data_IF_394208457661
#
_entry.id   IF_394208457661
#
_cell.length_a   1.000
_cell.length_b   1.000
_cell.length_c   1.000
_cell.angle_alpha   90.00
_cell.angle_beta   90.00
_cell.angle_gamma   90.00
#
_symmetry.space_group_name_H-M   'P 1'
#
loop_
_entity.id
_entity.type
_entity.pdbx_description
1 polymer ?
#
# COMPACT_ATOMS: atom_id res chain seq x y z
N UNK A 1 19.06 -16.53 10.16
CA UNK A 1 18.00 -15.20 9.33
C UNK A 1 16.48 -15.20 9.50
N UNK A 2 16.10 -14.16 9.71
CA UNK A 2 14.54 -14.22 9.40
C UNK A 2 14.15 -13.86 8.32
N UNK A 3 12.77 -13.86 7.71
CA UNK A 3 12.51 -13.57 6.44
C UNK A 3 10.92 -12.65 6.71
N UNK A 4 10.68 -11.60 5.90
CA UNK A 4 10.24 -11.03 5.55
C UNK A 4 9.32 -10.75 4.68
N UNK A 5 8.13 -11.11 4.14
CA UNK A 5 7.32 -11.00 3.06
C UNK A 5 6.24 -10.05 3.11
N UNK A 6 6.81 -8.97 2.23
CA UNK A 6 5.46 -7.91 2.13
C UNK A 6 4.28 -7.94 1.16
N UNK A 7 3.14 -7.99 1.33
CA UNK A 7 2.23 -8.08 0.55
C UNK A 7 1.34 -6.98 0.24
N UNK A 8 1.37 -5.94 -1.36
CA UNK A 8 0.15 -5.69 -1.64
C UNK A 8 -1.41 -6.17 -1.57
N UNK A 9 -2.30 -5.92 -0.91
CA UNK A 9 -3.52 -5.96 -1.01
C UNK A 9 -3.74 -6.50 -2.58
N UNK A 10 -4.39 -7.29 -2.74
CA UNK A 10 -5.27 -7.06 -4.14
C UNK A 10 -6.14 -6.26 -4.93
N UNK A 11 -6.57 -5.86 -6.36
CA UNK A 11 -6.69 -4.36 -6.65
C UNK A 11 -8.41 -4.14 -5.90
N UNK A 12 -8.44 -3.20 -5.17
CA UNK A 12 -9.28 -2.52 -4.93
C UNK A 12 -10.65 -1.99 -6.15
N UNK A 13 -11.67 -1.75 -5.61
CA UNK A 13 -12.67 -1.72 -6.66
C UNK A 13 -12.64 0.16 -6.39
N UNK A 14 -11.63 0.44 -7.17
CA UNK A 14 -11.88 2.11 -8.00
C UNK A 14 -12.93 2.28 -8.69
N UNK A 15 -13.13 3.66 -8.21
CA UNK A 15 -14.47 4.43 -8.72
C UNK A 15 -15.96 3.71 -8.03
N UNK A 16 -15.94 2.78 -6.94
CA UNK A 16 -17.14 2.47 -6.55
C UNK A 16 -17.06 3.23 -5.31
N UNK A 17 -18.26 3.41 -4.79
CA UNK A 17 -18.74 4.18 -3.49
C UNK A 17 -17.82 3.83 -2.13
N UNK A 18 -17.28 2.35 -2.11
CA UNK A 18 -16.18 2.57 -1.58
C UNK A 18 -14.74 1.88 -1.81
N UNK A 19 -14.27 2.48 -2.18
CA UNK A 19 -12.74 2.13 -2.76
C UNK A 19 -11.98 1.50 -1.64
N UNK A 20 -12.61 0.91 -0.39
CA UNK A 20 -11.31 0.05 0.46
C UNK A 20 -12.18 -1.65 0.31
N UNK A 21 -12.81 -1.49 -0.90
CA UNK A 21 -13.40 -3.52 -0.93
C UNK A 21 -12.46 -3.64 -2.18
N UNK A 22 -12.28 -4.44 -2.26
CA UNK A 22 -11.57 -5.85 -2.64
C UNK A 22 -12.57 -5.89 -4.35
N UNK A 23 -11.86 -5.43 -5.70
CA UNK A 23 -12.46 -5.93 -6.68
C UNK A 23 -12.70 -7.48 -7.05
N UNK A 24 -13.44 -7.73 -7.97
CA UNK A 24 -13.61 -9.54 -8.50
C UNK A 24 -12.20 -9.82 -8.71
N UNK A 25 -11.35 -8.46 -9.91
CA UNK A 25 -10.15 -9.31 -10.25
C UNK A 25 -8.76 -9.12 -8.36
N UNK A 26 -9.33 -8.23 -7.53
CA UNK A 26 -8.51 -8.47 -6.28
C UNK A 26 -8.73 -9.71 -5.60
N UNK A 27 -10.03 -10.19 -5.26
CA UNK A 27 -10.26 -11.70 -4.83
C UNK A 27 -9.65 -12.66 -5.29
N UNK A 28 -9.86 -12.96 -6.84
CA UNK A 28 -8.81 -13.50 -7.90
C UNK A 28 -7.58 -13.65 -7.87
N UNK A 29 -6.89 -12.09 -7.82
CA UNK A 29 -5.24 -12.13 -7.35
C UNK A 29 -4.93 -12.71 -5.81
N UNK A 30 -5.78 -12.69 -4.59
CA UNK A 30 -5.38 -13.20 -3.67
C UNK A 30 -5.49 -14.12 -3.47
N UNK A 31 -6.69 -15.16 -4.17
CA UNK A 31 -7.02 -16.30 -3.87
C UNK A 31 -5.37 -17.28 -4.63
N UNK A 32 -5.31 -16.70 -5.79
CA UNK A 32 -3.98 -17.13 -6.43
C UNK A 32 -2.85 -17.04 -5.64
N UNK A 33 -2.65 -16.05 -5.25
CA UNK A 33 -1.49 -15.95 -3.72
C UNK A 33 -1.37 -16.86 -3.02
N UNK A 34 -2.69 -16.93 -2.45
CA UNK A 34 -2.79 -18.36 -1.24
C UNK A 34 -2.68 -19.37 -2.19
N UNK A 35 -3.25 -20.19 -3.16
CA UNK A 35 -3.10 -21.24 -3.84
C UNK A 35 -1.08 -21.22 -4.10
N UNK A 36 -0.58 -20.55 -4.62
CA UNK A 36 0.60 -20.43 -5.07
C UNK A 36 1.84 -20.68 -3.57
N UNK A 37 1.30 -19.89 -2.45
CA UNK A 37 2.01 -19.95 -1.10
C UNK A 37 2.12 -21.59 -0.72
N UNK A 38 0.49 -21.93 -0.61
CA UNK A 38 0.71 -23.20 0.01
C UNK A 38 0.96 -24.57 -0.90
N UNK A 39 0.59 -24.45 -2.51
CA UNK A 39 1.00 -25.31 -2.94
C UNK A 39 3.21 -25.33 -2.90
N UNK A 40 3.70 -24.03 -2.61
CA UNK A 40 4.98 -24.23 -1.90
C UNK A 40 4.98 -24.77 -0.67
N UNK A 41 4.15 -24.97 0.05
CA UNK A 41 4.51 -24.97 1.43
C UNK A 41 5.11 -23.84 2.50
N UNK A 42 4.87 -23.16 1.94
CA UNK A 42 5.37 -21.91 2.66
C UNK A 42 4.58 -21.40 4.44
N UNK A 43 5.46 -21.62 4.95
CA UNK A 43 5.11 -21.37 6.18
C UNK A 43 5.63 -20.00 6.90
N UNK A 44 5.04 -19.39 7.97
CA UNK A 44 4.72 -18.09 8.55
C UNK A 44 4.59 -18.51 10.11
N UNK A 45 5.03 -18.43 11.10
CA UNK A 45 5.77 -17.77 12.70
C UNK A 45 4.07 -16.78 13.01
N UNK A 46 4.50 -15.63 11.99
CA UNK A 46 3.59 -14.34 12.17
C UNK A 46 2.70 -13.98 11.13
N UNK A 47 1.67 -13.32 11.03
CA UNK A 47 0.81 -13.04 9.94
C UNK A 47 0.24 -11.59 10.53
N UNK A 48 0.42 -10.16 9.73
CA UNK A 48 -0.10 -9.55 10.22
C UNK A 48 -0.91 -8.84 8.74
N UNK A 49 -2.05 -8.04 9.55
CA UNK A 49 -2.86 -6.97 8.14
C UNK A 49 -2.84 -5.40 8.80
N UNK A 50 -2.25 -4.51 7.64
CA UNK A 50 -2.65 -2.92 8.06
C UNK A 50 -4.40 -3.30 8.28
N UNK A 51 -4.98 -1.61 8.53
CA UNK A 51 -6.40 -1.59 9.28
C UNK A 51 -6.93 -2.08 8.16
N UNK A 52 -7.15 -1.32 6.70
CA UNK A 52 -7.88 -1.24 5.95
C UNK A 52 -8.64 -2.54 5.71
N UNK A 53 -10.29 -2.96 5.12
CA UNK A 53 -11.19 -3.41 4.56
C UNK A 53 -10.35 -4.39 3.73
N UNK A 54 -9.66 -3.70 2.80
CA UNK A 54 -8.88 -4.69 1.33
C UNK A 54 -7.67 -5.43 2.07
N UNK A 55 -6.85 -4.82 2.93
CA UNK A 55 -5.39 -5.82 3.80
C UNK A 55 -6.38 -7.01 4.16
N UNK A 56 -7.76 -7.12 4.81
CA UNK A 56 -7.56 -7.94 5.87
C UNK A 56 -8.60 -9.39 4.81
N UNK A 57 -9.26 -8.67 3.78
CA UNK A 57 -9.74 -9.63 3.27
C UNK A 57 -9.12 -10.15 2.11
N UNK A 58 -7.63 -9.14 1.63
CA UNK A 58 -5.96 -10.23 1.03
C UNK A 58 -5.82 -11.36 1.81
N UNK A 59 -5.31 -11.36 3.01
CA UNK A 59 -4.95 -12.04 4.13
C UNK A 59 -6.33 -13.44 4.43
N UNK A 60 -7.31 -12.79 4.33
CA UNK A 60 -8.75 -13.89 4.24
C UNK A 60 -8.55 -14.44 3.24
N UNK A 61 -8.81 -14.50 1.99
CA UNK A 61 -8.36 -15.00 0.88
C UNK A 61 -7.13 -16.32 0.80
N UNK A 62 -6.38 -15.66 1.00
CA UNK A 62 -4.91 -16.85 1.16
C UNK A 62 -5.26 -17.57 2.50
N UNK A 63 -5.86 -17.18 3.74
CA UNK A 63 -6.12 -17.93 4.77
C UNK A 63 -6.81 -19.30 3.81
N UNK A 64 -8.06 -18.96 3.51
CA UNK A 64 -8.73 -19.67 2.76
C UNK A 64 -8.29 -20.50 2.00
N UNK A 65 -7.03 -20.27 0.85
CA UNK A 65 -6.54 -21.02 0.38
C UNK A 65 -5.66 -22.08 1.21
N UNK A 66 -5.15 -21.64 2.05
CA UNK A 66 -4.47 -22.50 2.83
C UNK A 66 -5.18 -23.69 3.44
N UNK A 67 -6.56 -23.02 4.36
CA UNK A 67 -7.33 -24.51 4.76
C UNK A 67 -7.57 -25.40 3.94
N UNK A 68 -7.89 -24.68 2.46
CA UNK A 68 -8.39 -25.76 1.55
C UNK A 68 -7.32 -26.90 1.27
N UNK A 69 -5.60 -26.48 1.39
CA UNK A 69 -4.53 -27.05 1.26
C UNK A 69 -4.22 -27.74 2.01
N UNK A 70 -5.21 -27.98 3.62
CA UNK A 70 -4.98 -29.12 4.74
C UNK A 70 -3.65 -27.92 5.75
N UNK A 71 -3.54 -27.04 5.48
CA UNK A 71 -2.48 -25.84 5.81
C UNK A 71 -2.89 -25.24 6.52
N UNK A 72 -2.30 -24.62 8.15
CA UNK A 72 -2.39 -23.96 9.08
C UNK A 72 -1.47 -22.69 8.54
N UNK A 73 -2.48 -21.37 8.90
CA UNK A 73 -1.18 -20.02 8.63
C UNK A 73 -1.83 -19.12 9.97
N UNK A 74 -0.87 -18.46 10.51
CA UNK A 74 -0.63 -18.02 12.04
C UNK A 74 -2.25 -16.94 12.45
N UNK A 75 -2.82 -17.26 13.08
CA UNK A 75 -4.11 -16.29 13.76
C UNK A 75 -3.38 -14.33 12.83
N UNK A 76 -4.03 -13.98 12.66
CA UNK A 76 -3.65 -12.88 11.86
C UNK A 76 -3.92 -11.59 12.79
N UNK A 77 -3.04 -10.55 12.54
CA UNK A 77 -3.18 -9.62 13.57
C UNK A 77 -3.33 -7.96 13.01
N UNK A 78 -4.00 -7.71 13.52
CA UNK A 78 -4.40 -6.31 12.85
C UNK A 78 -2.93 -5.41 12.95
N UNK A 79 -2.46 -4.46 12.71
CA UNK A 79 -1.34 -3.37 13.10
C UNK A 79 -1.46 -2.01 12.51
N UNK A 80 -1.90 -1.00 12.78
CA UNK A 80 -2.44 -0.30 12.62
C UNK A 80 -1.08 0.94 11.94
N UNK A 81 -0.14 0.69 12.35
CA UNK A 81 1.45 1.16 11.49
C UNK A 81 1.87 0.65 10.32
N UNK A 82 0.70 -0.20 9.58
CA UNK A 82 0.85 -0.62 8.48
C UNK A 82 -0.54 0.13 7.43
N UNK A 83 -0.60 1.09 7.90
CA UNK A 83 -2.00 1.46 7.09
C UNK A 83 -1.04 2.37 5.74
N UNK A 84 -2.15 2.75 4.94
CA UNK A 84 -1.35 3.19 4.15
C UNK A 84 -1.35 4.68 4.23
N UNK A 85 -0.49 6.07 3.21
CA UNK A 85 -0.18 7.08 3.70
C UNK A 85 -1.97 7.95 3.29
N UNK A 86 -2.26 9.37 3.78
CA UNK A 86 -3.52 9.65 4.06
C UNK A 86 -3.60 10.04 2.77
N UNK A 87 -3.54 9.25 1.64
CA UNK A 87 -3.87 9.94 0.13
C UNK A 87 -5.24 11.09 -0.36
N UNK A 88 -6.38 10.57 0.78
CA UNK A 88 -7.80 11.39 0.47
C UNK A 88 -7.50 12.33 1.10
N UNK A 89 -7.26 12.31 2.37
CA UNK A 89 -7.17 13.48 3.19
C UNK A 89 -6.04 14.40 1.93
N UNK A 90 -4.60 14.25 1.86
CA UNK A 90 -4.10 14.97 0.93
C UNK A 90 -4.12 15.47 -0.26
N UNK A 91 -5.41 14.75 -0.90
CA UNK A 91 -5.95 15.11 -2.08
C UNK A 91 -6.95 15.95 -2.06
N UNK A 92 -7.85 16.27 -1.45
CA UNK A 92 -9.28 16.59 -0.37
C UNK A 92 -8.58 18.12 -0.02
N UNK A 93 -7.54 18.31 0.61
CA UNK A 93 -7.40 19.76 0.93
C UNK A 93 -5.72 20.21 0.53
N UNK A 94 -5.01 19.35 -0.19
CA UNK A 94 -3.80 19.74 -1.12
C UNK A 94 -4.03 20.25 -2.59
N UNK A 95 -5.01 19.49 -3.17
CA UNK A 95 -4.76 19.65 -4.55
C UNK A 95 -5.88 21.42 -4.48
N UNK A 96 -7.09 21.84 -3.80
CA UNK A 96 -7.24 23.36 -3.87
C UNK A 96 -6.13 24.24 -3.68
N UNK A 97 -5.42 24.00 -2.92
CA UNK A 97 -4.08 24.87 -2.58
C UNK A 97 -3.42 25.06 -3.73
N UNK A 98 -3.30 23.89 -4.49
CA UNK A 98 -2.51 23.60 -5.98
C UNK A 98 -3.37 24.50 -7.27
N UNK A 99 -4.33 23.89 -7.08
CA UNK A 99 -5.41 25.01 -8.04
C UNK A 99 -5.39 26.21 -8.63
N UNK A 100 -4.82 26.80 -7.26
CA UNK A 100 -4.50 28.43 -7.08
C UNK A 100 -3.23 28.22 -7.22
N UNK A 101 -2.09 27.87 -7.12
CA UNK A 101 -0.44 28.19 -7.13
C UNK A 101 0.31 27.88 -8.36
N UNK A 102 -0.48 26.60 -9.25
CA UNK A 102 0.47 25.70 -10.46
C UNK A 102 -0.80 25.61 -11.53
N UNK A 103 -0.58 26.61 -12.36
CA UNK A 103 -1.29 26.78 -13.95
C UNK A 103 -1.60 25.27 -14.26
N UNK A 104 -0.16 24.18 -14.33
CA UNK A 104 0.11 22.84 -14.75
C UNK A 104 -1.05 22.04 -13.88
N UNK A 105 -1.28 22.14 -12.79
CA UNK A 105 -2.57 21.27 -12.45
C UNK A 105 -3.95 22.13 -12.44
N UNK A 106 -4.11 23.31 -12.82
CA UNK A 106 -5.31 24.00 -13.42
C UNK A 106 -5.46 23.20 -14.70
N UNK A 107 -4.51 23.05 -15.64
CA UNK A 107 -4.76 22.44 -16.86
C UNK A 107 -5.32 21.19 -16.96
N UNK A 108 -4.68 19.91 -15.79
CA UNK A 108 -4.88 18.77 -15.71
C UNK A 108 -6.18 18.59 -15.08
N UNK A 109 -6.92 19.43 -14.12
CA UNK A 109 -8.00 19.64 -13.44
C UNK A 109 -9.50 19.72 -14.19
N UNK A 110 -9.02 20.62 -15.38
CA UNK A 110 -9.94 21.00 -16.49
C UNK A 110 -9.66 19.77 -17.14
N UNK A 111 -8.93 19.53 -17.37
CA UNK A 111 -8.70 18.45 -18.70
C UNK A 111 -9.82 17.02 -17.91
N UNK A 112 -9.30 16.87 -16.53
CA UNK A 112 -10.43 15.98 -16.16
C UNK A 112 -11.82 16.04 -16.06
N UNK A 113 -11.92 17.29 -15.70
CA UNK A 113 -13.24 17.64 -15.38
C UNK A 113 -13.84 17.46 -16.83
N UNK A 114 -13.23 17.67 -18.02
CA UNK A 114 -14.51 17.32 -19.45
C UNK A 114 -13.76 16.59 -19.84
N UNK A 115 -12.98 15.56 -19.60
CA UNK A 115 -12.84 14.05 -20.59
C UNK A 115 -13.80 13.16 -20.30
N UNK A 116 -14.45 12.75 -21.27
CA UNK A 116 -15.86 12.21 -21.79
C UNK A 116 -15.29 10.07 -21.39
N UNK A 117 -14.39 10.32 -21.80
CA UNK A 117 -13.56 8.36 -22.11
C UNK A 117 -13.29 8.52 -21.14
N UNK A 118 -13.73 7.22 -20.40
CA UNK A 118 -13.18 6.77 -19.25
C UNK A 118 -11.40 6.83 -18.76
N UNK A 119 -10.95 5.83 -19.91
CA UNK A 119 -9.57 5.72 -19.93
C UNK A 119 -8.44 6.70 -19.69
N UNK A 120 -9.06 7.90 -20.22
CA UNK A 120 -8.45 9.25 -20.52
C UNK A 120 -8.77 9.91 -19.13
N UNK A 121 -9.64 10.07 -18.81
CA UNK A 121 -10.14 10.52 -17.44
C UNK A 121 -9.46 9.82 -16.38
N UNK A 122 -8.81 8.49 -16.26
CA UNK A 122 -8.60 7.62 -15.35
C UNK A 122 -6.66 8.25 -15.42
N UNK A 123 -6.62 8.25 -16.67
CA UNK A 123 -4.77 8.25 -17.05
C UNK A 123 -5.12 10.26 -16.34
N UNK A 124 -5.64 11.33 -16.97
CA UNK A 124 -5.49 12.83 -16.18
C UNK A 124 -5.80 12.28 -15.01
N UNK A 125 -6.56 11.80 -14.18
CA UNK A 125 -6.65 11.59 -12.78
C UNK A 125 -5.42 11.03 -12.06
N UNK A 126 -5.18 10.29 -12.72
CA UNK A 126 -3.58 9.19 -12.36
C UNK A 126 -2.37 10.34 -12.20
N UNK A 127 -2.04 11.46 -13.06
CA UNK A 127 -1.04 12.72 -13.31
C UNK A 127 -1.60 13.47 -12.43
N UNK A 128 -2.22 14.26 -12.16
CA UNK A 128 -3.03 14.82 -11.20
C UNK A 128 -2.71 14.17 -9.90
N UNK A 129 -2.91 13.10 -9.47
CA UNK A 129 -3.09 12.50 -8.23
C UNK A 129 -0.82 12.53 -8.12
N UNK A 130 -0.42 12.06 -8.72
CA UNK A 130 1.09 11.44 -8.74
C UNK A 130 2.08 13.11 -8.36
N UNK A 131 1.20 14.60 -9.16
CA UNK A 131 1.62 15.98 -8.83
C UNK A 131 1.10 16.07 -7.26
N UNK A 132 -0.11 16.51 -6.84
CA UNK A 132 -0.37 16.21 -5.63
C UNK A 132 0.25 15.77 -4.55
N UNK A 133 0.45 14.58 -4.50
CA UNK A 133 1.20 13.61 -3.61
C UNK A 133 2.46 13.68 -3.76
N UNK A 134 3.26 13.65 -4.48
CA UNK A 134 4.75 14.36 -4.87
C UNK A 134 5.04 15.48 -4.00
N UNK A 135 4.02 16.30 -3.97
CA UNK A 135 4.47 17.97 -3.72
C UNK A 135 4.05 17.57 -2.08
N UNK A 136 3.54 16.90 -1.54
CA UNK A 136 3.12 16.76 -0.21
C UNK A 136 4.50 15.63 0.70
N UNK A 137 4.56 14.63 -0.38
CA UNK A 137 5.89 14.15 0.19
C UNK A 137 7.21 14.31 0.30
N UNK A 138 7.17 15.34 -0.77
CA UNK A 138 8.62 16.59 -0.87
C UNK A 138 8.53 17.79 0.45
N UNK A 139 7.12 17.98 1.13
CA UNK A 139 7.07 18.89 2.15
C UNK A 139 6.59 20.30 1.39
N UNK A 140 6.38 20.21 -0.17
CA UNK A 140 5.64 21.52 -0.67
C UNK A 140 4.41 21.69 -0.12
N UNK A 141 3.89 20.74 0.59
CA UNK A 141 2.29 20.45 0.85
C UNK A 141 2.10 21.04 2.53
N UNK A 142 2.06 21.80 3.30
CA UNK A 142 2.01 21.95 4.61
C UNK A 142 0.58 21.94 4.93
N UNK A 143 -0.50 20.79 5.34
CA UNK A 143 -1.90 20.30 5.50
C UNK A 143 -2.28 20.20 7.23
N UNK A 144 -2.85 21.27 7.58
CA UNK A 144 -2.97 20.98 9.15
C UNK A 144 -4.10 19.81 8.99
N UNK A 145 -3.87 18.99 10.40
CA UNK A 145 -4.28 17.43 10.97
C UNK A 145 -4.28 16.78 9.82
N UNK A 146 -3.14 16.60 8.86
CA UNK A 146 -2.97 15.17 7.98
C UNK A 146 -1.34 15.06 8.32
N UNK A 147 -1.16 13.78 8.35
CA UNK A 147 0.16 13.46 8.45
C UNK A 147 0.86 13.47 7.26
N UNK A 148 1.92 14.00 7.84
CA UNK A 148 3.09 13.85 6.90
C UNK A 148 3.85 13.06 6.20
N UNK A 149 4.85 13.09 5.35
CA UNK A 149 5.38 12.10 5.08
C UNK A 149 6.09 11.38 5.55
N UNK A 150 7.20 12.17 6.67
CA UNK A 150 8.41 11.76 7.51
C UNK A 150 7.18 11.16 8.93
N UNK A 151 6.09 11.58 9.14
CA UNK A 151 5.26 11.35 10.20
C UNK A 151 5.35 9.14 9.53
N UNK A 152 4.88 9.44 8.30
CA UNK A 152 3.98 8.27 7.92
C UNK A 152 5.16 7.18 7.53
N UNK A 153 6.35 7.65 7.02
CA UNK A 153 7.89 6.56 7.06
C UNK A 153 8.07 6.33 8.69
N UNK A 154 8.02 7.60 9.65
CA UNK A 154 8.31 7.23 10.84
C UNK A 154 7.66 5.78 11.38
N UNK A 155 5.86 6.59 11.13
CA UNK A 155 5.23 5.45 11.83
C UNK A 155 5.31 3.61 11.10
N UNK A 156 5.45 3.58 10.01
CA UNK A 156 5.67 2.40 9.21
C UNK A 156 7.11 1.89 9.87
N UNK A 157 8.18 2.91 10.01
CA UNK A 157 9.24 1.77 10.51
C UNK A 157 9.02 1.44 11.83
N UNK A 158 8.16 2.26 12.66
CA UNK A 158 8.20 1.59 14.18
C UNK A 158 7.47 0.21 14.28
N UNK A 159 6.38 0.46 13.24
CA UNK A 159 5.84 -0.65 13.23
C UNK A 159 6.66 -2.23 12.68
N UNK A 160 7.50 -1.83 11.60
CA UNK A 160 8.39 -2.62 11.10
C UNK A 160 8.99 -3.49 12.29
N UNK A 161 9.95 -1.92 13.22
CA UNK A 161 11.29 -2.79 14.23
C UNK A 161 10.36 -3.30 15.18
N UNK A 162 9.07 -3.28 15.56
CA UNK A 162 8.34 -3.94 16.64
C UNK A 162 8.08 -5.51 16.28
N UNK A 163 7.62 -5.70 14.63
CA UNK A 163 7.37 -6.73 13.55
C UNK A 163 8.50 -7.87 14.11
N UNK A 164 9.61 -6.86 13.27
CA UNK A 164 10.85 -8.12 12.98
C UNK A 164 11.49 -8.18 14.69
N UNK A 165 11.09 -7.53 15.47
CA UNK A 165 12.52 -7.96 16.36
C UNK A 165 11.86 -9.29 17.31
N UNK A 166 10.68 -10.17 16.53
CA UNK A 166 10.63 -10.89 17.58
C UNK A 166 11.38 -12.40 16.58
N UNK A 167 11.89 -11.94 15.45
CA UNK A 167 12.73 -13.13 14.41
C UNK A 167 11.72 -13.89 14.09
N UNK A 168 12.25 -15.03 13.17
CA UNK A 168 11.29 -16.20 12.05
C UNK A 168 10.97 -15.58 10.81
N UNK A 169 10.10 -16.45 10.28
CA UNK A 169 9.22 -16.00 9.39
C UNK A 169 8.19 -15.05 9.20
N UNK A 170 7.53 -14.08 8.59
CA UNK A 170 6.41 -13.17 8.81
C UNK A 170 6.27 -12.85 7.41
N UNK A 171 4.75 -12.45 7.52
CA UNK A 171 3.86 -11.98 6.34
C UNK A 171 3.27 -10.77 6.86
N UNK A 172 3.63 -9.55 6.16
CA UNK A 172 2.62 -8.38 6.44
C UNK A 172 2.11 -7.73 5.14
N UNK A 173 0.68 -8.34 5.38
CA UNK A 173 -0.59 -7.58 4.29
C UNK A 173 -0.91 -5.93 4.30
N UNK A 174 -0.77 -5.22 3.10
CA UNK A 174 -0.65 -4.10 3.49
C UNK A 174 -0.88 -3.52 2.07
N UNK A 175 -0.67 -2.01 2.03
CA UNK A 175 -0.33 -1.76 0.59
C UNK A 175 0.55 -1.01 -0.09
N UNK A 176 0.72 -0.12 -0.96
CA UNK A 176 2.08 0.25 -1.76
C UNK A 176 2.77 1.04 -0.92
N UNK A 177 2.88 2.09 -0.20
CA UNK A 177 2.88 2.47 0.38
C UNK A 177 4.03 2.47 1.76
N UNK A 178 3.64 1.85 2.61
CA UNK A 178 4.13 0.88 3.43
C UNK A 178 5.29 -0.19 3.01
N UNK A 179 4.83 -0.61 1.89
CA UNK A 179 6.05 -1.60 1.09
C UNK A 179 6.70 -0.82 0.56
N UNK A 180 6.60 0.13 0.38
CA UNK A 180 7.67 0.92 -0.28
C UNK A 180 8.50 1.63 0.73
N UNK A 181 7.93 1.87 2.14
CA UNK A 181 8.62 2.53 3.30
C UNK A 181 9.84 1.20 3.74
N UNK A 182 9.47 0.06 3.41
CA UNK A 182 10.10 -1.15 3.76
C UNK A 182 11.73 -1.17 2.78
N UNK A 183 11.31 -1.15 1.51
CA UNK A 183 12.14 -0.84 0.66
C UNK A 183 13.19 0.36 0.72
N UNK A 184 12.51 1.39 1.02
CA UNK A 184 13.56 2.22 1.64
C UNK A 184 14.73 2.00 2.40
N UNK A 185 14.20 1.40 3.53
CA UNK A 185 14.63 1.49 4.75
C UNK A 185 16.00 -0.29 4.25
N UNK A 186 15.46 -0.99 3.01
CA UNK A 186 16.28 -2.26 2.77
C UNK A 186 17.62 -1.45 1.63
N UNK A 187 17.29 -0.17 0.95
CA UNK A 187 17.68 0.16 0.12
C UNK A 187 18.50 1.81 0.06
N UNK A 188 18.20 2.63 1.11
CA UNK A 188 18.21 3.67 1.37
C UNK A 188 17.96 4.61 0.48
N UNK A 189 16.74 4.13 0.05
CA UNK A 189 15.78 5.56 -0.93
C UNK A 189 15.47 6.26 -0.37
N UNK A 190 16.28 7.65 -1.34
CA UNK A 190 15.40 9.37 -1.26
C UNK A 190 13.78 9.03 -1.14
N UNK A 191 13.05 9.67 -0.36
CA UNK A 191 11.77 9.97 -0.62
C UNK A 191 11.46 10.13 -1.62
N UNK A 192 11.69 11.09 -2.27
CA UNK A 192 11.09 10.80 -4.17
C UNK A 192 11.16 8.89 -4.73
N UNK A 193 12.46 8.54 -4.62
CA UNK A 193 12.11 7.17 -5.05
C UNK A 193 11.69 5.97 -4.20
N UNK A 194 11.40 6.39 -3.18
CA UNK A 194 10.61 5.64 -2.02
C UNK A 194 9.28 5.82 -2.94
N UNK A 195 8.17 6.79 -2.99
CA UNK A 195 7.10 7.32 -3.30
C UNK A 195 7.15 6.63 -4.89
N UNK A 196 7.90 6.78 -5.66
CA UNK A 196 7.99 6.43 -6.97
C UNK A 196 7.94 4.83 -6.94
N UNK A 197 8.65 4.06 -6.18
CA UNK A 197 8.84 3.10 -5.58
C UNK A 197 7.18 2.07 -5.05
N UNK A 198 6.35 3.13 -4.35
CA UNK A 198 5.24 3.12 -4.20
C UNK A 198 3.86 2.74 -5.29
N UNK A 199 3.98 3.23 -6.28
CA UNK A 199 3.40 3.24 -7.31
C UNK A 199 3.59 2.39 -8.65
N UNK A 200 4.79 1.75 -8.24
CA UNK A 200 5.11 0.63 -9.17
C UNK A 200 5.10 -0.97 -8.18
N UNK A 201 4.74 -1.29 -7.00
CA UNK A 201 4.20 -2.50 -6.46
C UNK A 201 2.25 -2.97 -7.11
N UNK A 202 2.86 -3.85 -7.65
CA UNK A 202 1.73 -4.49 -8.35
C UNK A 202 0.41 -5.06 -7.08
N UNK A 203 -0.70 -4.54 -7.15
CA UNK A 203 -1.52 -5.57 -6.67
C UNK A 203 -1.59 -7.46 -6.54
N UNK A 204 -1.11 -7.56 -5.12
CA UNK A 204 -1.16 -8.89 -4.94
C UNK A 204 0.08 -9.63 -5.13
N UNK A 205 1.00 -8.74 -5.33
CA UNK A 205 2.70 -9.13 -4.98
C UNK A 205 3.65 -8.40 -3.50
N UNK A 206 3.91 -9.86 -4.23
CA UNK A 206 5.17 -9.72 -2.20
C UNK A 206 6.45 -9.35 -2.76
N UNK A 207 6.82 -8.79 -1.82
CA UNK A 207 8.31 -8.60 -1.91
C UNK A 207 9.06 -9.41 -0.25
N UNK A 208 9.98 -9.80 -0.77
CA UNK A 208 10.64 -10.85 0.24
C UNK A 208 12.58 -10.52 0.65
N UNK A 209 12.32 -10.40 2.07
CA UNK A 209 13.67 -9.38 2.45
C UNK A 209 13.78 -10.43 3.78
N UNK A 210 15.30 -10.48 3.61
CA UNK A 210 16.24 -11.00 4.52
C UNK A 210 16.21 -10.09 5.55
N UNK A 211 16.80 -10.65 6.98
CA UNK A 211 16.54 -9.91 7.88
C UNK A 211 17.61 -10.63 9.14
N UNK A 212 18.66 -9.70 9.79
CA UNK A 212 18.98 -9.96 11.26
C UNK A 212 18.57 -9.96 12.16
N UNK A 213 18.36 -9.74 12.96
CA UNK A 213 18.11 -9.50 14.51
C UNK A 213 19.06 -8.81 15.06
N UNK A 214 19.72 -7.68 14.98
CA UNK A 214 20.99 -6.93 15.96
C UNK A 214 20.81 -7.28 16.99
#
# INVERSE_FOLDING_TARGET
MATLYIVRHGQASFLAENYDLLSPMGEAQSRLLGQYWSSRRLRFDRVCAGPRVRHKDTVKLVHAAYEAAGLDLPEVQTVPEFDEYPAEAVMKFGLPILLDLDTRVRDLHAAFLHSAEPKERQATFQRLFEIVIAKWAHGGLHLEGVETWPEFCSRVNAGLDQFLSAGGTAAIFTSGGPTAVALQRALDLSAQRTLEASWMVRNSSWSEFLYSAK
#
